data_IF_620093363577
#
_entry.id   IF_620093363577
#
_cell.length_a   1.000
_cell.length_b   1.000
_cell.length_c   1.000
_cell.angle_alpha   90.00
_cell.angle_beta   90.00
_cell.angle_gamma   90.00
#
_symmetry.space_group_name_H-M   'P 1'
#
loop_
_entity.id
_entity.type
_entity.pdbx_description
1 polymer ?
#
# COMPACT_ATOMS: atom_id res chain seq x y z
N UNK A 1 -15.95 -3.86 6.17
CA UNK A 1 -16.59 -5.21 5.52
C UNK A 1 -17.28 -4.88 4.14
N UNK A 2 -16.80 -6.15 3.34
CA UNK A 2 -17.23 -5.96 1.74
C UNK A 2 -19.19 -5.87 1.92
N UNK A 3 -19.38 -5.49 0.99
CA UNK A 3 -20.94 -6.10 0.75
C UNK A 3 -21.29 -6.12 -0.40
N UNK A 4 -21.80 -7.20 -1.41
CA UNK A 4 -21.78 -6.77 -2.81
C UNK A 4 -23.77 -6.66 -3.14
N UNK A 5 -23.74 -5.61 -3.94
CA UNK A 5 -24.85 -5.21 -3.55
C UNK A 5 -26.13 -5.34 -4.69
N UNK A 6 -25.47 -5.67 -6.07
CA UNK A 6 -25.60 -5.79 -7.14
C UNK A 6 -24.90 -6.46 -8.00
N UNK A 7 -25.17 -7.70 -8.94
CA UNK A 7 -25.11 -8.07 -10.22
C UNK A 7 -25.04 -8.07 -11.10
N UNK A 8 -24.71 -7.53 -12.45
CA UNK A 8 -25.27 -7.55 -13.62
C UNK A 8 -24.31 -8.35 -14.37
N UNK A 9 -24.49 -9.51 -15.35
CA UNK A 9 -23.62 -10.34 -16.06
C UNK A 9 -22.30 -10.02 -15.22
N UNK A 10 -21.29 -10.07 -15.47
CA UNK A 10 -19.78 -9.45 -14.95
C UNK A 10 -19.65 -8.62 -13.90
N UNK A 11 -20.50 -7.37 -14.11
CA UNK A 11 -21.07 -6.41 -13.72
C UNK A 11 -21.01 -6.76 -12.54
N UNK A 12 -20.42 -5.45 -11.08
CA UNK A 12 -20.49 -5.84 -9.59
C UNK A 12 -20.31 -4.57 -9.45
N UNK A 13 -21.43 -3.76 -8.25
CA UNK A 13 -21.94 -3.07 -7.51
C UNK A 13 -21.74 -3.11 -6.16
N UNK A 14 -20.77 -3.01 -5.10
CA UNK A 14 -20.50 -2.94 -3.35
C UNK A 14 -20.35 -1.92 -2.77
N UNK A 15 -20.39 -2.21 -1.76
CA UNK A 15 -19.73 -0.99 -0.75
C UNK A 15 -18.84 -1.71 0.01
N UNK A 16 -17.64 -0.88 0.48
CA UNK A 16 -16.68 -1.58 1.43
C UNK A 16 -16.43 -0.50 2.91
N UNK A 17 -17.08 -0.67 3.81
CA UNK A 17 -17.24 -0.20 5.20
C UNK A 17 -15.92 -0.15 5.62
N UNK A 18 -15.42 1.39 6.24
CA UNK A 18 -13.83 1.10 7.43
C UNK A 18 -14.55 1.59 8.05
N UNK A 19 -13.27 1.94 9.12
CA UNK A 19 -13.54 3.28 10.06
C UNK A 19 -13.43 4.78 9.78
N UNK A 20 -13.29 5.03 8.71
CA UNK A 20 -12.79 6.43 7.74
C UNK A 20 -14.29 5.93 7.22
N UNK A 21 -15.63 5.52 7.01
CA UNK A 21 -16.31 5.97 6.06
C UNK A 21 -16.29 4.64 4.87
N UNK A 22 -17.44 4.62 3.93
CA UNK A 22 -17.64 3.71 3.20
C UNK A 22 -17.28 3.87 1.32
N UNK A 23 -16.98 2.66 0.94
CA UNK A 23 -16.49 3.32 -0.52
C UNK A 23 -17.58 2.84 -1.09
N UNK A 24 -18.04 3.04 -2.15
CA UNK A 24 -19.20 2.68 -2.76
C UNK A 24 -18.20 2.00 -4.00
N UNK A 25 -18.39 0.69 -4.46
CA UNK A 25 -17.61 0.30 -5.58
C UNK A 25 -18.04 0.01 -6.98
N UNK A 26 -17.81 -0.31 -8.17
CA UNK A 26 -16.37 0.49 -8.34
C UNK A 26 -16.39 2.00 -7.70
N UNK A 27 -14.82 2.16 -7.36
CA UNK A 27 -14.54 3.46 -7.29
C UNK A 27 -12.45 3.60 -7.87
N UNK A 28 -12.40 5.23 -7.91
CA UNK A 28 -11.25 5.20 -8.32
C UNK A 28 -10.68 6.18 -7.38
N UNK A 29 -9.66 5.41 -6.88
CA UNK A 29 -8.14 5.81 -5.96
C UNK A 29 -7.62 6.88 -6.62
N UNK A 30 -8.07 8.44 -6.38
CA UNK A 30 -6.74 9.55 -6.76
C UNK A 30 -5.58 8.89 -5.59
N UNK A 31 -4.26 9.13 -6.45
CA UNK A 31 -2.94 8.83 -6.56
C UNK A 31 -2.38 10.09 -5.68
N UNK A 32 -2.22 10.43 -4.36
CA UNK A 32 -1.74 11.24 -3.50
C UNK A 32 -0.16 11.00 -3.28
N UNK A 33 0.31 10.86 -3.89
CA UNK A 33 1.85 10.40 -4.03
C UNK A 33 2.74 10.64 -2.67
N UNK A 34 2.98 11.58 -1.99
CA UNK A 34 3.34 12.06 -0.95
C UNK A 34 2.41 12.86 0.01
N UNK A 35 0.96 12.64 0.04
CA UNK A 35 0.02 12.95 0.77
C UNK A 35 -0.90 14.03 0.14
N UNK A 36 -0.45 14.54 -1.43
CA UNK A 36 -0.83 15.13 -1.85
C UNK A 36 -0.60 14.69 -3.34
N UNK A 37 -2.12 15.28 -4.02
CA UNK A 37 -2.13 14.92 -5.55
C UNK A 37 -0.83 15.68 -6.41
N UNK A 38 -0.32 15.48 -7.25
CA UNK A 38 0.89 16.20 -8.13
C UNK A 38 -0.23 16.93 -8.79
N UNK A 39 0.25 18.08 -9.35
CA UNK A 39 -0.65 19.28 -9.90
C UNK A 39 -1.47 20.40 -9.18
N UNK A 40 -1.24 19.99 -7.15
CA UNK A 40 -1.71 20.91 -6.63
C UNK A 40 -3.04 20.92 -5.74
N UNK A 41 -3.78 19.70 -5.79
CA UNK A 41 -5.35 19.72 -5.22
C UNK A 41 -4.75 18.90 -3.75
N UNK A 42 -5.64 19.44 -3.13
CA UNK A 42 -5.82 19.50 -1.81
C UNK A 42 -6.52 18.11 -1.44
N UNK A 43 -6.50 18.03 -0.21
CA UNK A 43 -8.01 17.01 0.55
C UNK A 43 -9.04 17.59 0.61
N UNK A 44 -9.41 19.05 0.38
CA UNK A 44 -10.16 19.45 0.01
C UNK A 44 -11.20 19.89 -1.36
N UNK A 45 -10.31 19.65 -2.23
CA UNK A 45 -10.81 19.44 -3.56
C UNK A 45 -11.00 18.25 -3.77
N UNK A 46 -10.63 17.39 -3.10
CA UNK A 46 -10.80 15.93 -3.56
C UNK A 46 -12.50 15.70 -2.71
N UNK A 47 -12.64 16.45 -1.31
CA UNK A 47 -13.90 16.69 -0.80
C UNK A 47 -14.96 17.27 -1.71
N UNK A 48 -14.69 18.16 -2.74
CA UNK A 48 -15.41 19.29 -3.32
C UNK A 48 -15.70 18.39 -4.69
N UNK A 49 -14.81 17.27 -4.84
CA UNK A 49 -15.35 16.75 -6.13
C UNK A 49 -15.82 14.87 -5.95
N UNK A 50 -16.05 14.48 -4.71
CA UNK A 50 -16.84 13.57 -4.35
C UNK A 50 -15.87 12.38 -4.23
N UNK A 51 -14.89 12.45 -4.39
CA UNK A 51 -13.94 11.95 -4.01
C UNK A 51 -13.99 10.61 -2.80
N UNK A 52 -13.88 9.53 -3.02
CA UNK A 52 -14.28 8.32 -2.04
C UNK A 52 -13.20 7.57 -1.09
N UNK A 53 -11.98 7.86 -1.93
CA UNK A 53 -10.75 7.06 -1.20
C UNK A 53 -9.33 7.59 -2.01
N UNK A 54 -8.12 7.83 -1.06
CA UNK A 54 -7.30 8.22 -1.57
C UNK A 54 -6.30 7.14 -1.53
N UNK A 55 -5.26 7.13 -2.35
CA UNK A 55 -3.72 6.50 -2.31
C UNK A 55 -2.68 6.96 -1.93
N UNK A 56 -1.88 6.61 -1.27
CA UNK A 56 -0.69 7.49 -0.74
C UNK A 56 0.41 6.56 -1.04
N UNK A 57 1.81 7.04 -1.66
CA UNK A 57 2.86 5.59 -1.99
C UNK A 57 3.81 5.76 -0.49
N UNK A 58 3.78 4.78 0.17
CA UNK A 58 4.54 4.37 1.30
C UNK A 58 5.89 4.54 0.99
N UNK A 59 6.75 4.20 0.18
CA UNK A 59 8.00 4.62 -0.31
C UNK A 59 8.38 5.65 -0.14
N UNK A 60 7.26 6.71 -1.15
CA UNK A 60 7.91 8.26 -1.38
C UNK A 60 8.05 9.06 0.57
N UNK A 61 6.83 8.69 1.18
CA UNK A 61 6.20 9.21 2.34
C UNK A 61 7.38 8.63 3.42
N UNK A 62 7.77 7.53 3.18
CA UNK A 62 9.04 7.26 4.13
C UNK A 62 10.59 8.12 3.76
N UNK A 63 10.40 7.87 2.46
CA UNK A 63 11.88 8.71 2.08
C UNK A 63 11.73 10.62 2.53
N UNK A 64 10.49 10.93 2.43
CA UNK A 64 10.01 12.24 2.88
C UNK A 64 8.48 12.73 2.86
N UNK A 65 8.10 13.06 3.99
CA UNK A 65 9.05 13.63 4.85
C UNK A 65 9.57 12.87 5.97
N UNK A 66 9.59 10.96 6.15
CA UNK A 66 9.43 10.17 6.40
C UNK A 66 8.38 9.94 7.80
N UNK A 67 7.74 8.89 7.58
CA UNK A 67 7.19 7.81 8.58
C UNK A 67 7.17 8.18 9.37
N UNK A 68 8.15 8.44 10.56
CA UNK A 68 7.86 8.67 11.98
C UNK A 68 7.99 9.87 12.17
N UNK A 69 8.21 10.87 11.35
CA UNK A 69 7.47 12.28 11.19
C UNK A 69 5.88 12.12 11.06
N UNK A 70 5.25 11.81 10.42
CA UNK A 70 4.02 11.48 9.63
C UNK A 70 3.46 10.69 10.87
N UNK A 71 3.94 10.14 11.24
CA UNK A 71 2.98 8.91 13.04
C UNK A 71 3.00 10.28 14.36
N UNK A 72 4.28 11.21 14.17
CA UNK A 72 4.24 12.01 15.06
C UNK A 72 3.48 13.30 15.48
N UNK A 73 3.34 13.76 14.00
CA UNK A 73 1.80 14.63 13.52
C UNK A 73 0.32 13.56 13.62
N UNK A 74 0.26 12.67 13.80
CA UNK A 74 -0.90 11.78 14.33
C UNK A 74 -1.52 10.59 12.73
N UNK A 75 -0.36 10.43 12.17
CA UNK A 75 -0.83 9.40 11.03
C UNK A 75 -1.15 10.72 9.78
N UNK A 76 -1.92 9.98 8.60
CA UNK A 76 -1.66 10.44 7.05
C UNK A 76 -3.36 11.25 7.07
N UNK A 77 -4.17 11.09 8.28
CA UNK A 77 -5.58 11.61 7.72
C UNK A 77 -5.62 12.86 8.82
N UNK A 78 -4.68 13.34 9.72
CA UNK A 78 -4.15 14.55 10.33
C UNK A 78 -3.27 14.94 9.31
N UNK A 79 -2.10 14.52 8.78
CA UNK A 79 -1.17 15.17 7.94
C UNK A 79 -1.94 15.51 6.99
N UNK A 80 -2.72 14.92 6.33
CA UNK A 80 -3.49 15.79 4.94
C UNK A 80 -5.03 16.44 5.49
N UNK A 81 -5.41 16.30 6.41
CA UNK A 81 -6.15 16.89 6.63
C UNK A 81 -7.52 16.24 5.86
N UNK A 82 -7.80 14.60 5.67
CA UNK A 82 -8.42 13.89 5.01
C UNK A 82 -9.45 13.08 5.73
N UNK A 83 -10.34 13.47 5.80
CA UNK A 83 -11.40 12.29 6.78
C UNK A 83 -11.56 11.06 6.35
N UNK A 84 -11.67 10.79 5.20
CA UNK A 84 -12.04 9.55 4.40
C UNK A 84 -10.80 8.38 4.24
N UNK A 85 -11.80 7.28 3.89
CA UNK A 85 -10.25 5.99 3.64
C UNK A 85 -9.15 6.36 2.90
N UNK A 86 -7.95 6.14 3.43
CA UNK A 86 -6.98 6.29 2.66
C UNK A 86 -5.92 4.67 2.52
N UNK A 87 -5.86 4.30 1.12
CA UNK A 87 -5.45 3.34 0.81
C UNK A 87 -3.65 3.09 0.69
N UNK A 88 -2.15 2.63 1.84
CA UNK A 88 -1.09 2.99 1.33
C UNK A 88 -0.74 1.91 0.65
N UNK A 89 0.35 2.01 -0.48
CA UNK A 89 0.38 1.18 -1.48
C UNK A 89 1.54 0.11 -0.62
N UNK A 90 2.09 -0.83 -1.29
CA UNK A 90 3.29 -1.82 -0.67
C UNK A 90 4.79 -1.39 -0.52
N UNK A 91 4.98 -0.04 -1.25
CA UNK A 91 6.18 0.21 -1.56
C UNK A 91 7.03 -0.68 -2.93
N UNK A 92 6.49 -2.09 -3.19
CA UNK A 92 7.11 -2.59 -3.61
C UNK A 92 7.06 -2.27 -5.02
N UNK A 93 6.26 -1.77 -5.98
CA UNK A 93 6.33 -1.27 -7.30
C UNK A 93 7.72 0.15 -7.46
N UNK A 94 7.85 0.88 -6.81
CA UNK A 94 8.63 1.60 -6.52
C UNK A 94 10.28 1.44 -6.15
N UNK A 95 10.15 0.19 -5.86
CA UNK A 95 11.39 -0.46 -5.90
C UNK A 95 12.10 -1.21 -6.81
N UNK A 96 10.75 -1.80 -7.50
CA UNK A 96 10.84 -2.46 -8.83
C UNK A 96 10.82 -0.91 -10.07
N UNK A 97 10.26 0.14 -10.29
CA UNK A 97 10.25 0.83 -10.91
C UNK A 97 11.55 2.12 -11.10
N UNK A 98 11.97 2.53 -9.72
CA UNK A 98 13.28 3.25 -9.89
C UNK A 98 14.37 2.54 -9.07
N UNK A 99 14.52 1.61 -9.19
CA UNK A 99 16.08 0.75 -8.87
C UNK A 99 16.30 0.09 -9.92
N UNK A 100 17.47 0.22 -10.70
CA UNK A 100 17.98 -0.39 -11.96
C UNK A 100 18.99 -1.68 -10.55
N UNK A 101 19.40 -0.99 -9.76
CA UNK A 101 20.00 -2.06 -9.12
C UNK A 101 19.23 -2.42 -7.84
N UNK A 102 18.91 -3.24 -8.08
CA UNK A 102 18.41 -4.44 -6.80
C UNK A 102 18.42 -5.87 -6.98
N UNK A 103 18.55 -6.22 -5.56
CA UNK A 103 19.28 -7.45 -4.44
C UNK A 103 17.63 -7.85 -4.05
N UNK A 104 17.22 -8.80 -4.74
CA UNK A 104 15.57 -9.68 -3.86
C UNK A 104 16.30 -10.48 -3.47
N UNK A 105 16.13 -10.99 -2.01
CA UNK A 105 15.90 -12.36 -1.23
C UNK A 105 14.77 -12.69 -0.80
N UNK A 106 14.76 -13.54 -0.16
CA UNK A 106 13.35 -14.34 0.80
C UNK A 106 13.06 -13.52 1.94
N UNK A 107 14.52 -12.53 2.78
CA UNK A 107 14.24 -11.58 3.34
C UNK A 107 13.29 -10.26 2.86
N UNK A 108 13.63 -9.41 1.96
CA UNK A 108 13.18 -8.38 1.31
C UNK A 108 13.97 -8.36 0.29
N UNK A 109 14.19 -6.88 -0.24
CA UNK A 109 14.66 -6.19 -1.20
C UNK A 109 15.54 -5.42 -1.08
N UNK A 110 16.95 -5.19 -1.36
CA UNK A 110 18.06 -4.11 -0.91
C UNK A 110 18.17 -3.68 -2.15
N UNK A 111 18.09 -2.23 -2.18
CA UNK A 111 18.21 -0.82 -3.62
C UNK A 111 18.41 0.60 -2.95
N UNK A 112 18.89 1.08 -4.16
CA UNK A 112 19.14 2.59 -3.60
C UNK A 112 17.97 3.45 -3.64
N UNK A 113 18.32 4.56 -2.73
CA UNK A 113 17.41 5.79 -2.58
C UNK A 113 17.59 6.76 -4.46
N UNK A 114 16.24 6.50 -5.09
CA UNK A 114 16.16 7.38 -6.03
C UNK A 114 16.52 9.00 -5.50
N UNK A 115 16.89 10.01 -4.44
CA UNK A 115 16.79 10.85 -4.28
C UNK A 115 18.30 11.53 -3.52
N UNK A 116 19.37 10.51 -3.30
CA UNK A 116 20.43 10.81 -2.88
C UNK A 116 21.15 9.40 -2.79
N UNK A 117 20.67 8.71 -3.73
CA UNK A 117 21.43 6.91 -3.55
C UNK A 117 21.68 6.58 -2.59
N UNK A 118 21.35 6.94 -1.17
CA UNK A 118 21.79 5.68 0.03
C UNK A 118 20.99 4.40 -0.37
N UNK A 119 21.75 3.60 0.43
CA UNK A 119 21.32 1.81 0.43
C UNK A 119 19.85 2.01 1.35
N UNK A 120 19.01 0.95 0.49
CA UNK A 120 17.69 1.27 1.78
C UNK A 120 17.61 -0.84 1.73
N UNK A 121 17.04 -1.15 2.63
CA UNK A 121 16.61 -2.74 3.09
C UNK A 121 15.09 -2.60 2.75
N UNK A 122 14.09 -2.97 2.50
CA UNK A 122 12.76 -3.24 2.89
C UNK A 122 12.41 -4.58 2.44
N UNK A 123 11.59 -5.07 3.22
CA UNK A 123 11.16 -6.36 3.60
C UNK A 123 9.28 -6.12 4.25
N UNK A 124 9.20 -7.49 4.26
CA UNK A 124 7.61 -7.64 4.56
C UNK A 124 7.53 -6.75 6.12
N UNK A 125 8.19 -7.24 6.93
CA UNK A 125 7.99 -6.53 8.14
C UNK A 125 8.58 -4.83 8.29
N UNK A 126 9.82 -4.34 7.59
CA UNK A 126 9.52 -2.89 7.18
C UNK A 126 8.96 -1.97 6.31
N UNK A 127 8.05 -2.66 6.16
CA UNK A 127 6.92 -1.92 5.12
C UNK A 127 5.49 -2.08 5.77
N UNK A 128 5.61 -3.11 6.62
CA UNK A 128 4.35 -2.96 7.55
C UNK A 128 4.46 -1.70 8.93
N UNK A 129 5.80 -1.92 9.59
CA UNK A 129 6.08 -1.17 10.37
C UNK A 129 6.02 0.84 9.62
N UNK A 130 6.32 1.09 8.68
CA UNK A 130 6.61 2.20 7.56
C UNK A 130 4.82 2.24 7.58
N UNK A 131 3.85 1.26 7.00
CA UNK A 131 2.54 1.54 6.98
C UNK A 131 1.58 2.12 8.61
N UNK A 132 2.49 1.07 9.46
CA UNK A 132 1.46 1.41 10.74
C UNK A 132 2.07 2.94 10.90
N UNK A 133 2.87 3.55 11.15
CA UNK A 133 3.62 4.65 11.53
C UNK A 133 2.42 5.89 10.24
N UNK A 134 1.98 5.07 9.23
CA UNK A 134 1.80 6.28 8.27
C UNK A 134 0.38 6.34 9.25
N UNK A 135 -0.61 4.89 8.77
CA UNK A 135 -1.80 5.20 9.99
C UNK A 135 -2.99 4.86 8.86
N UNK A 136 -2.73 4.41 7.49
CA UNK A 136 -3.68 4.70 6.85
C UNK A 136 -4.67 3.35 6.94
N UNK A 137 -5.99 3.13 6.43
CA UNK A 137 -7.43 3.03 6.05
C UNK A 137 -6.97 1.15 6.02
N UNK A 138 -5.98 1.50 5.08
CA UNK A 138 -5.87 -0.28 4.36
C UNK A 138 -4.96 0.24 3.83
N UNK A 139 -3.70 -0.49 4.87
CA UNK A 139 -2.24 -1.18 4.11
C UNK A 139 -2.00 -2.20 2.90
N UNK A 140 -0.95 -2.45 1.78
CA UNK A 140 -1.10 -3.30 0.96
C UNK A 140 -0.02 -4.00 1.61
N UNK A 141 -0.24 -5.70 1.19
CA UNK A 141 0.94 -6.25 1.79
C UNK A 141 2.13 -6.10 0.53
N UNK A 142 3.63 -6.27 1.09
CA UNK A 142 4.58 -6.25 0.81
C UNK A 142 4.57 -7.25 -0.09
N UNK A 143 4.96 -7.06 -1.59
CA UNK A 143 5.47 -7.98 -2.67
C UNK A 143 5.94 -7.87 -3.82
N UNK A 144 6.63 -9.12 -4.15
CA UNK A 144 7.31 -8.96 -5.71
C UNK A 144 6.86 -8.44 -7.06
N UNK A 145 7.09 -7.34 -7.06
CA UNK A 145 6.51 -6.64 -8.27
C UNK A 145 7.37 -7.25 -9.25
N UNK A 146 7.45 -8.02 -10.53
CA UNK A 146 7.95 -8.46 -11.82
C UNK A 146 7.68 -7.95 -13.27
N UNK A 147 8.40 -8.15 -13.88
CA UNK A 147 8.41 -7.39 -15.38
C UNK A 147 7.18 -8.43 -16.19
N UNK A 148 6.63 -8.19 -16.94
CA UNK A 148 5.55 -8.52 -17.60
C UNK A 148 6.14 -8.37 -19.33
N UNK A 149 6.52 -8.85 -20.13
CA UNK A 149 6.30 -10.80 -19.51
C UNK A 149 7.67 -11.14 -18.71
N UNK A 150 7.29 -11.98 -17.97
CA UNK A 150 8.30 -13.31 -17.58
C UNK A 150 8.21 -14.44 -17.76
N UNK A 151 9.19 -14.64 -17.33
CA UNK A 151 9.63 -16.82 -17.80
C UNK A 151 8.77 -17.35 -16.61
N UNK A 152 7.58 -18.70 -17.15
CA UNK A 152 6.76 -19.03 -15.61
C UNK A 152 8.01 -19.26 -14.75
N UNK A 153 8.73 -20.21 -14.37
CA UNK A 153 9.57 -20.71 -13.39
C UNK A 153 9.41 -19.23 -12.55
N UNK A 154 9.89 -18.38 -13.13
CA UNK A 154 10.50 -17.00 -12.17
C UNK A 154 8.97 -16.41 -11.55
N UNK A 155 7.89 -16.32 -12.58
CA UNK A 155 6.87 -15.76 -12.19
C UNK A 155 6.50 -16.87 -10.97
N UNK A 156 6.14 -18.15 -11.31
CA UNK A 156 6.15 -18.47 -9.61
C UNK A 156 6.43 -19.02 -8.73
N UNK A 157 8.25 -18.68 -8.72
CA UNK A 157 8.87 -18.39 -7.88
C UNK A 157 8.39 -17.06 -7.10
N UNK A 158 8.09 -15.90 -7.65
CA UNK A 158 7.92 -14.86 -7.47
C UNK A 158 6.95 -14.82 -6.75
N UNK A 159 5.54 -15.83 -7.38
CA UNK A 159 4.42 -15.20 -6.50
C UNK A 159 4.11 -16.24 -5.37
N UNK A 160 4.57 -17.27 -4.87
CA UNK A 160 5.40 -18.49 -4.17
C UNK A 160 5.72 -17.34 -2.72
N UNK A 161 6.85 -16.73 -2.94
CA UNK A 161 7.11 -15.42 -1.92
C UNK A 161 6.63 -14.64 -1.72
N UNK A 162 5.68 -13.98 -3.23
CA UNK A 162 5.17 -12.78 -2.23
C UNK A 162 3.50 -13.49 -1.35
N UNK A 163 3.62 -14.36 -1.42
CA UNK A 163 2.40 -15.32 -0.32
C UNK A 163 3.16 -15.49 0.66
N UNK A 164 4.03 -15.91 0.81
CA UNK A 164 5.03 -16.04 2.22
C UNK A 164 5.21 -14.98 2.81
N UNK A 165 5.77 -13.72 1.81
CA UNK A 165 5.97 -12.17 2.78
C UNK A 165 4.39 -11.85 3.23
N UNK A 166 3.44 -11.57 2.46
CA UNK A 166 1.46 -11.90 2.72
C UNK A 166 1.64 -12.57 4.62
N UNK A 167 2.23 -13.51 4.83
CA UNK A 167 1.79 -13.86 6.25
C UNK A 167 3.10 -13.52 7.10
N UNK A 168 4.25 -12.93 6.33
CA UNK A 168 5.12 -12.06 7.37
C UNK A 168 4.42 -10.56 7.72
N UNK A 169 4.06 -9.95 6.74
CA UNK A 169 3.66 -8.55 6.88
C UNK A 169 1.53 -9.00 7.73
N UNK A 170 1.23 -10.02 7.48
CA UNK A 170 0.09 -10.26 8.57
C UNK A 170 0.40 -10.60 9.98
N UNK A 171 1.46 -11.00 10.41
CA UNK A 171 1.92 -11.38 12.07
C UNK A 171 2.85 -10.16 12.29
N UNK A 172 3.55 -9.24 11.29
CA UNK A 172 4.26 -7.89 11.96
C UNK A 172 3.00 -6.80 11.78
N UNK A 173 1.89 -6.92 10.86
CA UNK A 173 0.96 -5.65 11.30
C UNK A 173 -0.04 -6.47 13.02
N UNK A 174 -0.26 -7.36 12.87
CA UNK A 174 -0.51 -8.14 14.24
C UNK A 174 0.19 -7.73 15.37
N UNK A 175 1.30 -7.71 15.81
CA UNK A 175 1.95 -7.44 16.64
C UNK A 175 1.70 -6.45 16.79
N UNK A 176 2.35 -5.66 15.88
CA UNK A 176 2.21 -3.50 15.70
C UNK A 176 1.23 -3.57 16.81
N UNK A 177 -0.02 -3.81 16.05
CA UNK A 177 -1.51 -3.46 16.68
C UNK A 177 -1.54 -4.22 18.38
N UNK A 178 -1.01 -5.11 18.30
CA UNK A 178 -0.97 -5.59 19.83
C UNK A 178 -0.07 -4.80 20.85
N UNK A 179 0.93 -4.29 20.39
CA UNK A 179 1.72 -3.77 21.11
C UNK A 179 1.85 -2.21 20.81
N UNK A 180 0.30 -1.92 20.32
CA UNK A 180 0.02 -0.52 20.56
C UNK A 180 1.14 0.64 19.68
N UNK A 181 1.95 0.06 18.99
CA UNK A 181 2.79 0.56 17.89
C UNK A 181 1.80 1.09 16.54
N UNK A 182 0.88 0.83 16.26
CA UNK A 182 0.30 0.98 14.94
C UNK A 182 -0.55 3.01 15.16
N UNK A 183 -0.44 3.93 14.39
CA UNK A 183 -1.26 4.93 14.86
C UNK A 183 -2.49 4.39 14.38
N UNK A 184 -3.17 4.04 13.49
CA UNK A 184 -4.61 3.47 12.89
C UNK A 184 -4.34 1.76 13.55
N UNK A 185 -5.43 1.79 14.84
CA UNK A 185 -5.20 0.33 15.35
C UNK A 185 -6.54 -0.76 14.25
N UNK A 186 -7.34 -0.09 13.90
CA UNK A 186 -7.96 -0.71 12.93
C UNK A 186 -8.05 -0.78 11.43
N UNK A 187 -6.68 -0.52 11.46
CA UNK A 187 -5.86 -0.54 9.97
C UNK A 187 -5.81 -1.84 9.11
N UNK A 188 -6.40 -1.87 7.95
CA UNK A 188 -6.77 -3.63 7.39
C UNK A 188 -5.55 -3.50 6.71
N UNK A 189 -5.22 -4.85 5.98
CA UNK A 189 -4.38 -5.51 5.25
C UNK A 189 -4.76 -5.80 4.26
N UNK A 190 -4.66 -5.79 2.96
CA UNK A 190 -4.59 -6.51 1.79
C UNK A 190 -3.83 -6.93 0.86
N UNK A 191 -3.78 -8.34 0.51
CA UNK A 191 -3.04 -9.06 -0.36
C UNK A 191 -2.76 -8.73 -1.34
N UNK A 192 -2.11 -8.98 -2.38
CA UNK A 192 -1.78 -8.40 -3.93
C UNK A 192 -1.44 -10.30 -4.68
N UNK A 193 -2.38 -10.27 -5.21
CA UNK A 193 -2.09 -11.52 -6.40
C UNK A 193 -1.10 -11.06 -7.12
N UNK A 194 -0.04 -11.94 -7.49
CA UNK A 194 0.84 -11.51 -8.94
C UNK A 194 0.78 -12.92 -9.43
N UNK A 195 1.07 -13.24 -10.85
CA UNK A 195 1.38 -14.64 -11.65
C UNK A 195 1.59 -14.02 -13.08
N UNK A 196 1.99 -12.34 -13.46
CA UNK A 196 1.97 -11.91 -14.82
C UNK A 196 0.57 -12.58 -15.45
N UNK A 197 0.52 -12.72 -16.94
CA UNK A 197 -0.43 -13.22 -17.59
C UNK A 197 -0.87 -15.08 -17.80
N UNK A 198 -0.16 -15.41 -16.17
CA UNK A 198 -0.49 -16.97 -16.42
C UNK A 198 -1.48 -17.44 -15.44
N UNK A 199 -3.01 -18.12 -16.36
CA UNK A 199 -4.13 -17.83 -15.96
C UNK A 199 -4.28 -19.16 -14.58
N UNK A 200 -2.92 -19.73 -14.05
CA UNK A 200 -2.81 -20.79 -12.83
C UNK A 200 -1.97 -20.69 -12.06
N UNK A 201 -1.56 -19.17 -12.61
CA UNK A 201 -0.61 -18.16 -11.10
C UNK A 201 -1.69 -17.15 -10.37
#
# INVERSE_FOLDING_TARGET
>A
MYKLLKNEGSARRGEFSTVHGTVQTPAFMNVATAAAIKGGLSAFDLEANDCQVMLCNTYHLHLRPGDKNVARLGGLHKFTRWDGPILTDSGGFQVFSLSKLRKITEEGVTFNSHLDGHRIFMGPEESMQIQANLGSTIAMAFDECMENPAEYQYAKASCDRTVRWLKRCKAELSRLKGEGLAVNPHQLLFGINQGCCYDDL
#
